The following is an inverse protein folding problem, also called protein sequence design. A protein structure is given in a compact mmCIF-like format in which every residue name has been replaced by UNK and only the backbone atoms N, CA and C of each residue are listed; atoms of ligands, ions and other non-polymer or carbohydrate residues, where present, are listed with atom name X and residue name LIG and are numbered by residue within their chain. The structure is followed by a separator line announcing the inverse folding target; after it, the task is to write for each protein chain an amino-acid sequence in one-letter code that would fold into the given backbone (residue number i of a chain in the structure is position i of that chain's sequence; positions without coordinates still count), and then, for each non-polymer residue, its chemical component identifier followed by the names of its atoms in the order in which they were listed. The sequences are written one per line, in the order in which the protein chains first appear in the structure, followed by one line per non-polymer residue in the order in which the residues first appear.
data_IF_437649157936
#
_entry.id   IF_437649157936
#
_cell.length_a   1.000
_cell.length_b   1.000
_cell.length_c   1.000
_cell.angle_alpha   90.00
_cell.angle_beta   90.00
_cell.angle_gamma   90.00
#
_symmetry.space_group_name_H-M   'P 1'
#
loop_
_entity.id
_entity.type
_entity.pdbx_description
1 polymer ?
#
# COMPACT_ATOMS: atom_id res chain seq x y z
N UNK A 1 4.28 32.46 9.96
CA UNK A 1 3.85 32.77 8.62
C UNK A 1 4.63 32.42 7.27
N UNK A 2 5.40 33.34 7.39
CA UNK A 2 6.83 33.76 5.85
C UNK A 2 7.59 32.27 5.80
N UNK A 3 7.79 30.94 6.87
CA UNK A 3 8.07 30.12 6.66
C UNK A 3 7.37 28.99 6.11
N UNK A 4 6.21 28.80 6.38
CA UNK A 4 5.33 28.02 5.69
C UNK A 4 5.06 28.59 4.68
N UNK A 5 4.86 29.52 4.13
CA UNK A 5 4.51 30.22 2.87
C UNK A 5 5.94 29.98 1.94
N UNK A 6 7.13 30.01 2.53
CA UNK A 6 8.20 29.31 1.64
C UNK A 6 8.13 27.77 1.40
N UNK A 7 7.69 27.13 2.26
CA UNK A 7 7.52 25.53 2.43
C UNK A 7 6.68 25.21 1.16
N UNK A 8 5.39 25.64 0.98
CA UNK A 8 4.28 26.13 0.20
C UNK A 8 4.59 25.99 -1.36
N UNK A 9 5.80 27.25 -1.45
CA UNK A 9 6.90 27.47 -3.05
C UNK A 9 7.24 26.45 -2.74
N UNK A 10 8.14 25.77 -2.19
CA UNK A 10 9.33 25.08 -2.02
C UNK A 10 9.52 23.85 -1.20
N UNK A 11 8.47 23.07 -1.07
CA UNK A 11 8.58 21.66 -0.60
C UNK A 11 10.31 21.22 -0.06
N UNK A 12 11.01 21.90 -0.94
CA UNK A 12 12.37 21.11 -0.37
C UNK A 12 13.28 21.89 0.78
N UNK A 13 11.91 23.29 1.19
CA UNK A 13 12.55 24.02 1.88
C UNK A 13 12.15 23.30 3.70
N UNK A 14 11.35 22.24 3.77
CA UNK A 14 10.73 21.50 4.51
C UNK A 14 11.74 20.71 5.70
N UNK A 15 13.19 20.28 4.63
CA UNK A 15 14.13 20.02 5.27
C UNK A 15 13.71 18.09 4.77
N UNK A 16 12.73 17.68 4.22
CA UNK A 16 12.61 16.88 3.59
C UNK A 16 13.21 16.33 2.15
N UNK A 17 13.70 15.07 2.19
CA UNK A 17 13.96 15.18 0.79
C UNK A 17 12.83 15.15 -0.20
N UNK A 18 12.51 15.67 -1.13
CA UNK A 18 11.16 15.43 -1.72
C UNK A 18 11.59 15.01 -3.03
N UNK A 19 12.99 14.75 -3.65
CA UNK A 19 13.39 13.67 -4.43
C UNK A 19 13.38 12.05 -4.11
N UNK A 20 13.44 12.09 -2.87
CA UNK A 20 13.38 10.39 -2.23
C UNK A 20 12.12 9.88 -2.25
N UNK A 21 11.94 8.62 -2.37
CA UNK A 21 10.87 8.35 -1.87
C UNK A 21 10.16 8.36 -0.92
N UNK A 22 8.52 9.11 -0.15
CA UNK A 22 8.08 8.39 0.50
C UNK A 22 7.31 7.14 0.64
N UNK A 23 7.72 6.33 1.37
CA UNK A 23 6.72 5.50 1.72
C UNK A 23 5.51 5.40 3.20
N UNK A 24 4.62 4.74 2.51
CA UNK A 24 3.82 4.45 3.35
C UNK A 24 3.00 3.08 4.06
N UNK A 25 2.92 2.60 5.43
CA UNK A 25 2.94 1.25 5.15
C UNK A 25 1.81 0.73 6.70
N UNK A 26 1.88 -0.12 7.08
CA UNK A 26 1.24 -0.39 8.21
C UNK A 26 1.80 -2.29 8.58
N UNK A 27 1.85 -2.74 9.51
CA UNK A 27 2.52 -4.15 9.31
C UNK A 27 1.23 -4.59 11.36
N UNK A 28 1.43 -5.88 10.87
CA UNK A 28 0.76 -6.73 12.41
C UNK A 28 1.12 -6.22 13.38
N UNK A 29 2.62 -6.40 13.54
CA UNK A 29 3.34 -6.01 14.50
C UNK A 29 3.57 -4.61 15.18
N UNK A 30 2.82 -3.58 13.97
CA UNK A 30 3.03 -2.33 14.48
C UNK A 30 1.48 -1.83 13.56
N UNK A 31 0.28 -1.82 14.33
CA UNK A 31 -0.68 -2.03 13.28
C UNK A 31 -1.60 -0.13 12.95
N UNK A 32 -0.79 0.34 13.24
CA UNK A 32 -0.13 1.96 12.62
C UNK A 32 0.21 2.17 11.30
N UNK A 33 -0.93 3.44 10.91
CA UNK A 33 -0.70 3.78 9.45
C UNK A 33 0.57 4.94 10.06
N UNK A 34 2.10 4.38 9.16
CA UNK A 34 3.03 4.57 9.18
C UNK A 34 3.85 5.83 7.85
N UNK A 35 3.77 6.82 7.96
CA UNK A 35 4.93 7.54 6.73
C UNK A 35 5.58 7.67 6.88
N UNK A 36 6.68 7.21 6.29
CA UNK A 36 8.22 7.75 6.35
C UNK A 36 8.71 8.57 4.87
N UNK A 37 9.53 9.39 5.35
CA UNK A 37 10.16 10.21 4.75
C UNK A 37 12.23 10.66 4.90
N UNK A 38 12.86 10.08 3.81
CA UNK A 38 14.40 10.72 4.25
C UNK A 38 14.17 12.21 4.54
N UNK A 39 14.71 12.86 6.02
CA UNK A 39 15.66 14.18 6.37
C UNK A 39 16.67 14.27 5.34
N UNK A 40 16.74 15.29 4.69
CA UNK A 40 17.53 15.77 3.99
C UNK A 40 18.43 16.92 4.48
N UNK A 41 17.79 17.45 5.46
CA UNK A 41 18.23 19.04 6.57
C UNK A 41 17.59 18.88 7.91
N UNK A 42 18.26 18.56 8.75
CA UNK A 42 17.92 18.53 9.94
C UNK A 42 17.25 20.15 10.49
N UNK A 43 18.32 21.14 10.28
CA UNK A 43 18.30 22.33 10.71
C UNK A 43 16.63 22.77 9.87
N UNK A 44 16.83 22.50 8.94
CA UNK A 44 15.40 22.82 8.42
C UNK A 44 14.28 22.57 8.43
N UNK A 45 14.23 21.29 8.76
CA UNK A 45 13.58 20.70 9.68
C UNK A 45 12.65 21.11 10.91
N UNK A 46 14.17 21.55 11.95
CA UNK A 46 13.77 21.76 13.27
C UNK A 46 13.02 23.71 13.07
N UNK A 47 13.49 24.30 11.67
CA UNK A 47 12.84 24.95 11.78
C UNK A 47 11.09 25.58 11.39
N UNK A 48 11.28 24.42 10.34
CA UNK A 48 9.36 24.27 10.05
C UNK A 48 9.00 23.82 11.62
N UNK A 49 9.58 22.92 12.29
CA UNK A 49 8.99 22.65 13.34
C UNK A 49 8.56 23.72 14.59
N UNK A 50 9.92 24.39 14.98
CA UNK A 50 9.75 25.47 15.59
C UNK A 50 8.24 26.72 15.19
N UNK A 51 8.29 26.99 13.79
CA UNK A 51 6.81 27.24 13.90
C UNK A 51 6.06 26.74 13.35
N UNK A 52 5.75 25.33 13.59
CA UNK A 52 4.34 24.88 13.68
C UNK A 52 4.12 24.48 14.69
N UNK A 53 5.25 24.70 16.03
CA UNK A 53 4.53 25.17 16.77
C UNK A 53 4.21 25.60 17.60
N UNK A 54 4.76 27.00 17.39
CA UNK A 54 4.16 28.58 17.47
C UNK A 54 2.70 28.91 17.23
N UNK A 55 2.31 27.76 16.04
CA UNK A 55 0.92 28.11 15.07
C UNK A 55 -0.08 27.21 15.75
N UNK A 56 0.52 26.39 17.37
CA UNK A 56 -0.21 25.19 17.67
C UNK A 56 -0.39 23.94 16.70
N UNK A 57 0.16 23.57 15.33
CA UNK A 57 -0.15 22.80 14.71
C UNK A 57 0.51 21.44 15.29
N UNK A 58 1.30 21.38 16.08
CA UNK A 58 2.14 20.29 16.97
C UNK A 58 2.17 20.95 18.04
N UNK A 59 2.38 20.25 19.17
CA UNK A 59 2.71 19.86 20.13
C UNK A 59 3.90 20.42 20.37
N UNK A 60 4.84 21.10 21.70
CA UNK A 60 6.23 20.82 22.00
C UNK A 60 6.95 19.95 21.33
N UNK A 61 8.08 20.04 21.12
CA UNK A 61 8.87 18.92 20.64
C UNK A 61 9.59 18.41 21.64
N UNK A 62 9.46 17.07 21.99
CA UNK A 62 10.34 16.87 23.28
C UNK A 62 11.26 15.40 22.66
N UNK A 63 12.07 15.00 23.32
CA UNK A 63 12.86 14.30 23.21
C UNK A 63 13.03 12.69 24.01
N UNK A 64 13.20 11.11 23.27
CA UNK A 64 13.31 10.29 23.47
C UNK A 64 14.05 9.38 23.35
N UNK A 65 14.02 7.95 23.49
CA UNK A 65 15.38 7.47 23.70
C UNK A 65 15.81 7.36 21.93
N UNK A 66 16.85 7.65 21.39
CA UNK A 66 17.20 8.01 20.16
C UNK A 66 16.34 8.65 19.04
N UNK A 67 15.38 9.31 19.79
CA UNK A 67 14.68 9.84 18.40
C UNK A 67 13.65 11.13 19.01
N UNK A 68 13.33 12.44 18.37
CA UNK A 68 12.52 13.53 18.48
C UNK A 68 11.19 13.59 18.52
N UNK A 69 10.26 13.95 19.12
CA UNK A 69 8.18 13.79 18.48
C UNK A 69 8.13 14.97 19.21
N UNK A 70 6.96 15.31 18.24
CA UNK A 70 5.53 15.75 18.29
C UNK A 70 4.25 15.50 18.29
N UNK A 71 2.97 15.70 18.74
CA UNK A 71 2.14 15.32 18.52
C UNK A 71 1.44 16.47 17.40
N UNK A 72 1.13 15.72 16.29
CA UNK A 72 0.04 16.48 15.88
C UNK A 72 -1.51 16.63 15.77
N UNK A 73 -2.55 17.38 16.30
CA UNK A 73 -3.62 17.26 16.26
C UNK A 73 -4.09 15.87 17.04
N UNK A 74 -3.36 15.36 18.23
CA UNK A 74 -3.62 14.67 19.42
C UNK A 74 -3.91 13.35 18.35
N UNK A 75 -4.32 13.28 17.27
CA UNK A 75 -4.27 11.95 15.79
C UNK A 75 -2.98 11.21 15.47
N UNK A 76 -2.14 12.26 15.33
CA UNK A 76 -0.67 11.39 14.55
C UNK A 76 0.50 12.15 15.63
N UNK A 77 1.50 11.26 15.89
CA UNK A 77 2.65 11.67 16.41
C UNK A 77 3.38 11.40 15.24
N UNK A 78 4.66 12.58 15.20
CA UNK A 78 5.63 12.84 14.73
C UNK A 78 6.93 12.57 15.54
N UNK A 79 7.63 11.75 14.65
CA UNK A 79 9.13 11.45 15.10
C UNK A 79 9.78 11.37 14.06
N UNK A 80 11.16 12.05 14.54
CA UNK A 80 12.16 11.96 13.50
C UNK A 80 13.55 11.97 14.29
N UNK A 81 14.97 11.81 13.21
CA UNK A 81 16.06 11.25 13.18
C UNK A 81 16.33 12.92 12.89
N UNK A 82 18.08 12.52 12.78
CA UNK A 82 18.88 13.90 11.47
C UNK A 82 18.29 13.45 9.88
N UNK A 83 17.99 11.67 10.09
CA UNK A 83 17.92 10.97 8.43
C UNK A 83 17.11 10.88 8.23
N UNK A 84 15.52 10.74 9.23
CA UNK A 84 14.41 9.67 9.14
C UNK A 84 13.29 10.85 9.78
N UNK A 85 12.39 10.73 8.95
CA UNK A 85 10.80 11.35 9.51
C UNK A 85 9.77 10.40 9.44
N UNK A 86 9.30 10.08 10.00
CA UNK A 86 8.15 9.21 10.43
C UNK A 86 6.84 10.17 10.99
N UNK A 87 5.76 10.05 10.58
CA UNK A 87 4.59 10.07 11.21
C UNK A 87 3.29 9.10 11.06
N UNK A 88 2.82 9.05 12.17
CA UNK A 88 2.42 7.69 12.67
C UNK A 88 1.10 7.85 13.28
N UNK A 89 -0.06 7.63 12.24
CA UNK A 89 -1.69 7.91 12.68
C UNK A 89 -2.02 7.00 13.69
N UNK A 90 -3.05 7.16 14.79
CA UNK A 90 -3.40 6.64 15.83
C UNK A 90 -4.82 7.43 16.45
N UNK A 91 -5.61 6.78 16.60
CA UNK A 91 -7.23 6.37 17.05
C UNK A 91 -7.08 6.88 18.74
N UNK A 92 -7.11 7.65 18.97
CA UNK A 92 -7.35 8.04 20.60
C UNK A 92 -5.97 8.21 21.63
N UNK A 93 -5.88 8.65 22.60
CA UNK A 93 -4.99 8.70 23.35
C UNK A 93 -4.71 7.47 23.99
N UNK A 94 -5.05 6.65 24.41
CA UNK A 94 -4.47 5.68 25.10
C UNK A 94 -3.71 4.63 23.73
N UNK A 95 -3.52 5.09 22.42
CA UNK A 95 -2.35 4.19 21.64
C UNK A 95 -1.22 5.29 21.50
N UNK A 96 -1.27 6.43 21.99
CA UNK A 96 0.06 7.30 22.19
C UNK A 96 1.60 5.86 22.87
N UNK A 97 1.01 5.95 23.68
CA UNK A 97 2.08 5.39 24.50
C UNK A 97 2.68 4.13 24.31
N UNK A 98 1.55 3.33 23.17
CA UNK A 98 2.58 1.80 22.50
C UNK A 98 2.68 2.19 21.30
N UNK A 99 2.48 3.50 20.35
CA UNK A 99 3.25 4.20 19.28
C UNK A 99 4.35 4.44 19.65
N UNK A 100 4.53 5.02 21.15
CA UNK A 100 6.00 5.67 21.48
C UNK A 100 7.01 4.21 21.71
N UNK A 101 6.20 3.63 22.31
CA UNK A 101 7.30 2.21 22.56
C UNK A 101 7.44 1.44 21.10
N UNK A 102 6.40 1.32 20.03
CA UNK A 102 7.31 0.84 19.06
C UNK A 102 8.02 1.60 17.78
N UNK A 103 8.69 2.88 18.34
CA UNK A 103 9.34 3.83 17.19
C UNK A 103 10.68 3.55 17.55
N UNK A 104 11.41 3.04 18.43
CA UNK A 104 12.44 2.54 18.93
C UNK A 104 12.84 1.20 17.76
N UNK A 105 11.85 0.61 18.03
CA UNK A 105 12.36 -0.87 17.55
C UNK A 105 11.93 -0.59 15.47
N UNK A 106 11.21 0.23 15.25
CA UNK A 106 11.20 0.10 13.84
C UNK A 106 12.57 0.90 13.57
N UNK A 107 12.95 2.27 14.51
CA UNK A 107 14.39 2.72 13.94
C UNK A 107 15.86 1.61 14.13
N UNK A 108 15.35 0.93 15.09
CA UNK A 108 16.82 -0.08 15.09
C UNK A 108 16.45 -1.21 14.15
N UNK A 109 15.83 -1.17 13.24
CA UNK A 109 15.53 -2.61 12.57
C UNK A 109 17.00 -2.39 11.41
N UNK A 110 16.95 -3.83 11.36
CA UNK A 110 18.09 -4.52 10.46
C UNK A 110 17.50 -4.69 9.15
N UNK A 111 18.82 -4.56 8.32
CA UNK A 111 18.30 -4.95 6.79
C UNK A 111 17.65 -6.45 6.88
N UNK A 112 17.75 -7.73 7.72
CA UNK A 112 17.62 -8.84 7.50
C UNK A 112 15.89 -9.21 8.49
N UNK A 113 15.51 -7.99 9.22
CA UNK A 113 14.57 -8.00 9.93
C UNK A 113 13.28 -7.08 9.02
N UNK A 114 13.84 -6.36 8.10
CA UNK A 114 12.95 -5.53 7.36
C UNK A 114 12.36 -5.78 5.68
N UNK A 115 11.66 -5.25 5.36
CA UNK A 115 10.82 -5.60 4.37
C UNK A 115 11.84 -5.62 2.67
N UNK A 116 13.34 -5.16 3.06
CA UNK A 116 14.09 -5.24 2.59
C UNK A 116 14.33 -7.08 2.15
N UNK A 117 14.49 -7.84 2.56
CA UNK A 117 14.49 -9.37 2.85
C UNK A 117 13.31 -9.92 1.45
N UNK A 118 12.19 -8.89 1.48
CA UNK A 118 11.09 -9.79 0.89
C UNK A 118 11.04 -9.36 -0.93
N UNK A 119 10.91 -10.74 -1.10
CA UNK A 119 11.11 -10.37 -2.20
C UNK A 119 9.76 -9.99 -3.82
N UNK A 120 8.64 -9.88 -3.30
CA UNK A 120 7.24 -9.33 -3.59
C UNK A 120 8.06 -7.73 -3.60
N UNK A 121 8.52 -6.70 -2.37
CA UNK A 121 8.98 -5.99 -2.11
C UNK A 121 9.75 -5.42 -3.34
N UNK A 122 11.31 -6.51 -3.52
CA UNK A 122 12.45 -6.32 -4.39
C UNK A 122 11.77 -6.24 -5.55
N UNK A 123 10.49 -7.13 -5.88
CA UNK A 123 9.51 -6.78 -7.21
C UNK A 123 9.24 -6.05 -7.59
N UNK A 124 8.37 -5.64 -6.58
CA UNK A 124 7.50 -3.61 -6.38
C UNK A 124 8.48 -2.63 -7.03
N UNK A 125 9.57 -2.89 -5.92
CA UNK A 125 10.70 -1.62 -6.47
C UNK A 125 11.24 -1.42 -8.00
N UNK A 126 11.17 -2.50 -8.80
CA UNK A 126 11.34 -2.44 -9.58
C UNK A 126 10.47 -1.88 -11.05
N UNK A 127 9.39 -1.35 -10.29
CA UNK A 127 8.11 -1.23 -10.78
C UNK A 127 8.25 0.16 -11.16
N UNK A 128 8.20 0.70 -13.12
CA UNK A 128 7.85 2.56 -13.13
C UNK A 128 7.01 2.97 -13.15
N UNK A 129 6.33 2.73 -11.58
CA UNK A 129 4.63 3.92 -11.38
C UNK A 129 5.25 4.84 -10.51
N UNK A 130 4.41 6.04 -10.73
CA UNK A 130 4.68 7.23 -9.69
C UNK A 130 4.23 6.88 -8.44
N UNK A 131 3.49 5.87 -8.32
CA UNK A 131 3.12 5.39 -7.09
C UNK A 131 2.91 3.53 -7.22
N UNK A 132 4.41 3.14 -6.26
CA UNK A 132 4.01 1.67 -6.50
C UNK A 132 3.17 1.05 -4.83
N UNK A 133 3.08 0.07 -4.71
CA UNK A 133 2.06 -1.06 -4.31
C UNK A 133 2.37 -2.12 -3.64
N UNK A 134 2.43 -2.53 -2.34
CA UNK A 134 2.67 -3.92 -1.97
C UNK A 134 1.58 -4.26 -1.04
N UNK A 135 0.57 -5.73 -1.81
CA UNK A 135 -0.46 -5.48 -0.76
C UNK A 135 -0.46 -7.14 -0.22
N UNK A 136 -1.24 -7.56 1.36
CA UNK A 136 -0.82 -8.53 1.43
C UNK A 136 -3.07 -9.19 1.92
N UNK A 137 -3.40 -9.48 0.54
CA UNK A 137 -4.75 -9.21 0.35
C UNK A 137 -5.70 -10.13 1.97
N UNK A 138 -4.70 -11.12 2.32
CA UNK A 138 -5.31 -12.23 3.38
C UNK A 138 -6.66 -11.56 4.25
N UNK A 139 -6.36 -10.69 4.25
CA UNK A 139 -7.35 -9.94 5.80
C UNK A 139 -8.22 -9.13 4.86
N UNK A 140 -8.04 -8.66 3.87
CA UNK A 140 -9.36 -8.10 2.89
C UNK A 140 -10.06 -9.36 2.17
N UNK A 141 -9.63 -10.65 1.87
CA UNK A 141 -9.99 -11.81 0.94
C UNK A 141 -11.65 -12.37 2.18
N UNK A 142 -10.86 -12.96 3.41
CA UNK A 142 -11.36 -12.94 4.74
C UNK A 142 -12.94 -12.35 4.57
N UNK A 143 -12.89 -10.85 4.61
CA UNK A 143 -13.92 -10.32 4.52
C UNK A 143 -15.03 -9.81 3.16
N UNK A 144 -14.58 -10.24 2.10
CA UNK A 144 -15.36 -9.75 1.14
C UNK A 144 -15.01 -11.28 0.04
N UNK A 145 -14.50 -12.15 0.62
CA UNK A 145 -14.32 -13.63 -0.22
C UNK A 145 -15.49 -14.21 -0.95
N UNK A 146 -16.62 -13.82 -1.23
CA UNK A 146 -17.68 -14.36 -1.43
C UNK A 146 -18.02 -14.61 -2.59
N UNK A 147 -17.82 -13.82 -3.66
CA UNK A 147 -18.04 -14.20 -4.77
C UNK A 147 -17.00 -14.70 -5.82
N UNK A 148 -15.49 -14.35 -5.51
CA UNK A 148 -14.05 -15.08 -6.04
C UNK A 148 -13.19 -16.17 -5.77
N UNK A 149 -13.91 -16.81 -4.52
CA UNK A 149 -13.96 -17.81 -4.34
C UNK A 149 -14.20 -19.07 -5.08
N UNK A 150 -14.73 -19.00 -6.40
CA UNK A 150 -15.56 -20.37 -6.84
C UNK A 150 -14.01 -20.55 -7.80
N UNK A 151 -13.09 -20.44 -7.33
CA UNK A 151 -11.92 -21.18 -7.82
C UNK A 151 -10.69 -21.37 -6.92
N UNK A 152 -10.96 -21.02 -6.02
CA UNK A 152 -9.72 -21.10 -5.12
C UNK A 152 -10.18 -22.31 -4.13
N UNK A 153 -10.08 -23.86 -4.03
CA UNK A 153 -10.57 -24.21 -2.84
C UNK A 153 -9.85 -23.53 -1.55
N UNK A 154 -11.21 -23.94 -0.60
CA UNK A 154 -10.90 -23.66 0.65
C UNK A 154 -9.77 -24.14 1.73
N UNK A 155 -9.06 -25.37 1.06
CA UNK A 155 -7.77 -25.48 1.96
C UNK A 155 -6.27 -24.52 1.34
N UNK A 156 -6.39 -23.81 0.46
CA UNK A 156 -5.39 -22.78 0.48
C UNK A 156 -5.53 -21.52 0.75
N UNK A 157 -3.75 -21.76 1.72
CA UNK A 157 -4.00 -20.42 2.39
C UNK A 157 -3.01 -19.42 1.56
N UNK A 158 -3.88 -18.08 1.59
CA UNK A 158 -3.49 -17.10 1.02
C UNK A 158 -2.44 -16.08 1.29
N UNK A 159 -1.92 -16.37 2.78
CA UNK A 159 -1.25 -15.60 3.64
C UNK A 159 0.02 -15.46 2.09
N UNK A 160 0.18 -16.38 1.60
CA UNK A 160 1.73 -15.93 0.81
C UNK A 160 1.04 -15.77 -0.97
N UNK A 161 0.13 -14.84 -1.10
CA UNK A 161 -0.66 -14.27 -1.82
C UNK A 161 -0.45 -12.79 -1.79
N UNK A 162 0.07 -12.00 -2.69
CA UNK A 162 0.96 -10.62 -2.66
C UNK A 162 0.27 -9.79 -4.05
N UNK A 163 -0.31 -8.59 -3.65
CA UNK A 163 -0.48 -8.17 -5.24
C UNK A 163 0.78 -6.61 -4.74
N UNK A 164 0.70 -6.42 -6.20
CA UNK A 164 1.38 -5.44 -6.74
C UNK A 164 0.81 -4.75 -7.17
N UNK A 165 0.76 -3.34 -7.42
CA UNK A 165 0.24 -2.32 -7.92
C UNK A 165 1.07 -0.75 -8.28
N UNK A 166 1.02 -0.83 -9.69
CA UNK A 166 1.91 0.35 -10.32
C UNK A 166 0.62 1.21 -10.70
N UNK A 167 0.63 2.28 -10.23
CA UNK A 167 0.17 3.27 -10.66
C UNK A 167 1.18 4.82 -11.34
N UNK A 168 0.61 5.57 -12.92
CA UNK A 168 1.33 5.84 -13.75
C UNK A 168 0.62 7.28 -13.61
N UNK A 169 0.92 8.31 -13.69
CA UNK A 169 -0.16 9.37 -14.20
C UNK A 169 0.65 10.06 -15.54
N UNK A 170 0.23 10.02 -16.46
CA UNK A 170 0.42 10.14 -18.49
C UNK A 170 -0.25 11.50 -18.76
N UNK A 171 0.51 11.88 -19.76
CA UNK A 171 -0.18 13.33 -20.21
C UNK A 171 -1.72 12.62 -20.88
N UNK A 172 -3.13 12.58 -19.87
CA UNK A 172 -4.29 12.62 -20.42
C UNK A 172 -4.59 11.08 -20.41
N UNK A 173 -3.52 10.08 -19.30
CA UNK A 173 -4.06 9.23 -19.52
C UNK A 173 -3.13 8.82 -17.72
N UNK A 174 -4.66 8.05 -16.49
CA UNK A 174 -4.07 7.44 -15.65
C UNK A 174 -4.01 6.23 -15.69
N UNK A 175 -2.88 5.11 -15.84
CA UNK A 175 -2.71 3.70 -15.44
C UNK A 175 -2.38 3.03 -14.59
N UNK A 176 -3.64 2.16 -14.33
CA UNK A 176 -3.05 1.36 -12.96
C UNK A 176 -2.82 -0.04 -13.18
N UNK A 177 -2.11 -0.58 -13.06
CA UNK A 177 -1.63 -1.89 -12.96
C UNK A 177 -1.77 -3.07 -11.52
N UNK A 178 -2.09 -4.13 -12.12
CA UNK A 178 -2.10 -4.97 -10.61
C UNK A 178 -1.72 -6.28 -10.63
N UNK A 179 -0.91 -6.84 -10.48
CA UNK A 179 -0.26 -7.94 -10.45
C UNK A 179 -0.33 -9.26 -9.57
N UNK A 180 -1.06 -9.94 -9.43
CA UNK A 180 -1.11 -10.80 -8.19
C UNK A 180 1.00 -11.94 -8.36
N UNK A 181 1.20 -11.99 -7.13
CA UNK A 181 2.59 -12.58 -7.03
C UNK A 181 2.61 -13.76 -5.77
N UNK A 182 3.21 -14.83 -5.97
CA UNK A 182 3.11 -15.76 -4.98
C UNK A 182 4.68 -16.24 -5.44
N UNK A 183 5.19 -17.16 -4.18
CA UNK A 183 5.97 -18.02 -3.85
C UNK A 183 5.40 -19.54 -4.12
N UNK A 184 4.37 -19.43 -3.65
CA UNK A 184 3.55 -21.01 -3.41
C UNK A 184 2.90 -21.57 -4.71
N UNK A 185 3.90 -22.64 -4.65
CA UNK A 185 3.48 -23.71 -6.19
C UNK A 185 2.11 -23.85 -6.72
N UNK A 186 1.52 -24.36 -5.61
CA UNK A 186 -0.16 -24.52 -5.95
C UNK A 186 -0.67 -23.42 -6.31
N UNK A 187 -0.58 -22.27 -5.54
CA UNK A 187 -1.31 -20.88 -5.93
C UNK A 187 -0.83 -20.37 -7.54
N UNK A 188 -0.05 -20.67 -7.67
CA UNK A 188 1.19 -20.73 -8.89
C UNK A 188 -0.03 -21.42 -10.02
N UNK A 189 0.27 -22.61 -9.77
CA UNK A 189 -0.81 -23.38 -10.44
C UNK A 189 -1.84 -23.21 -10.91
N UNK A 190 -2.47 -23.02 -9.34
CA UNK A 190 -4.08 -22.12 -9.86
C UNK A 190 -4.52 -21.06 -10.59
N UNK A 191 -3.39 -20.09 -10.50
CA UNK A 191 -3.15 -18.68 -10.85
C UNK A 191 -3.23 -18.94 -12.85
N UNK A 192 -2.16 -19.89 -12.91
CA UNK A 192 -2.17 -20.74 -14.66
C UNK A 192 -3.44 -21.27 -15.38
N UNK A 193 -4.12 -21.72 -14.20
CA UNK A 193 -5.50 -22.40 -14.45
C UNK A 193 -6.52 -21.56 -15.04
N UNK A 194 -6.32 -20.58 -13.94
CA UNK A 194 -7.22 -19.52 -14.48
C UNK A 194 -7.39 -17.96 -15.83
N UNK A 195 -5.76 -18.31 -15.58
CA UNK A 195 -5.58 -17.52 -17.01
C UNK A 195 -5.75 -17.92 -18.13
N UNK A 196 -6.00 -19.52 -18.36
CA UNK A 196 -6.58 -20.19 -19.50
C UNK A 196 -8.01 -20.08 -19.21
N UNK A 197 -8.92 -19.69 -18.53
CA UNK A 197 -10.17 -19.86 -18.77
C UNK A 197 -10.85 -18.23 -19.06
N UNK A 198 -9.40 -17.19 -19.10
CA UNK A 198 -9.66 -15.87 -19.89
C UNK A 198 -9.28 -16.03 -21.53
N UNK A 199 -9.77 -15.16 -21.94
CA UNK A 199 -9.63 -14.49 -23.24
C UNK A 199 -8.98 -13.29 -24.00
N UNK A 200 -8.79 -13.16 -25.28
CA UNK A 200 -8.28 -11.40 -25.34
C UNK A 200 -9.98 -10.62 -25.69
N UNK A 201 -9.66 -10.12 -25.28
CA UNK A 201 -11.35 -8.65 -25.17
C UNK A 201 -11.27 -8.25 -26.67
N UNK A 202 -11.69 -8.45 -27.81
CA UNK A 202 -12.40 -8.44 -28.94
C UNK A 202 -13.14 -6.94 -28.80
N UNK A 203 -12.57 -5.69 -29.40
CA UNK A 203 -13.23 -4.51 -29.47
C UNK A 203 -14.41 -4.45 -30.48
N UNK A 204 -14.80 -5.64 -30.65
CA UNK A 204 -16.28 -5.30 -31.97
C UNK A 204 -17.59 -4.77 -31.22
N UNK A 205 -17.75 -5.15 -29.93
CA UNK A 205 -19.27 -4.14 -29.26
C UNK A 205 -18.77 -2.75 -28.53
N UNK A 206 -17.35 -2.31 -29.42
CA UNK A 206 -17.26 -1.06 -28.60
C UNK A 206 -18.53 0.17 -28.92
N UNK A 207 -18.48 0.08 -30.62
CA UNK A 207 -19.33 0.49 -31.64
C UNK A 207 -20.97 1.26 -30.71
N UNK A 208 -21.26 0.28 -30.20
CA UNK A 208 -22.37 0.44 -29.71
C UNK A 208 -22.67 0.97 -28.04
N UNK A 209 -21.58 1.64 -27.50
CA UNK A 209 -21.59 2.72 -26.38
C UNK A 209 -21.78 3.49 -26.96
N UNK A 210 -22.26 4.62 -26.28
CA UNK A 210 -22.73 6.04 -26.91
C UNK A 210 -21.60 6.67 -26.30
N UNK A 211 -20.68 8.02 -26.90
CA UNK A 211 -19.63 9.11 -26.66
C UNK A 211 -20.08 9.39 -25.32
N UNK A 212 -20.92 9.22 -24.53
CA UNK A 212 -21.66 10.28 -23.10
C UNK A 212 -20.99 8.74 -22.66
N UNK A 213 -20.59 7.26 -22.58
CA UNK A 213 -20.18 6.42 -22.07
C UNK A 213 -19.00 7.15 -20.60
N UNK A 214 -19.25 7.13 -19.21
CA UNK A 214 -18.50 7.69 -18.32
C UNK A 214 -17.37 6.00 -17.75
N UNK A 215 -17.81 4.96 -17.67
CA UNK A 215 -17.18 3.89 -17.57
C UNK A 215 -17.73 2.94 -18.50
N UNK A 216 -16.48 1.91 -18.23
CA UNK A 216 -16.66 0.45 -19.24
C UNK A 216 -16.08 -0.86 -18.64
N UNK A 217 -16.62 -2.04 -18.38
CA UNK A 217 -15.95 -2.88 -17.75
C UNK A 217 -16.16 -4.11 -19.16
N UNK A 218 -14.96 -4.69 -18.88
CA UNK A 218 -14.89 -6.23 -20.36
C UNK A 218 -14.28 -6.73 -19.97
N UNK A 219 -14.46 -8.32 -20.01
CA UNK A 219 -13.93 -9.31 -19.52
C UNK A 219 -13.92 -10.44 -20.71
N UNK A 220 -13.11 -11.15 -20.78
CA UNK A 220 -13.05 -12.06 -21.67
C UNK A 220 -12.76 -13.00 -21.13
N UNK A 221 -13.68 -14.08 -21.18
CA UNK A 221 -13.94 -15.54 -20.77
C UNK A 221 -13.86 -16.75 -22.02
N UNK A 222 -13.14 -17.43 -21.74
CA UNK A 222 -12.80 -18.67 -22.18
C UNK A 222 -14.36 -19.85 -21.60
N UNK A 223 -15.01 -19.94 -22.39
CA UNK A 223 -16.41 -20.16 -21.33
C UNK A 223 -15.81 -22.19 -21.28
N UNK A 224 -15.26 -22.77 -22.23
CA UNK A 224 -14.81 -24.24 -21.71
C UNK A 224 -13.86 -24.34 -20.96
N UNK A 225 -13.00 -23.68 -20.71
CA UNK A 225 -11.89 -23.87 -20.02
C UNK A 225 -12.61 -22.88 -18.45
N UNK A 226 -13.17 -22.37 -18.75
CA UNK A 226 -13.80 -21.78 -17.21
C UNK A 226 -14.92 -23.04 -16.70
N UNK A 227 -15.35 -23.28 -17.31
CA UNK A 227 -16.26 -24.17 -17.18
C UNK A 227 -15.44 -25.52 -16.62
N UNK A 228 -14.23 -25.96 -16.89
CA UNK A 228 -13.33 -27.34 -15.97
C UNK A 228 -13.07 -26.42 -14.66
N UNK A 229 -12.57 -25.40 -14.68
CA UNK A 229 -12.21 -24.74 -13.49
C UNK A 229 -13.12 -24.97 -12.60
N UNK A 230 -14.83 -24.53 -13.14
CA UNK A 230 -15.89 -24.25 -12.11
C UNK A 230 -16.04 -26.56 -11.50
N UNK A 231 -15.61 -26.96 -12.46
CA UNK A 231 -15.88 -27.94 -12.33
C UNK A 231 -14.90 -28.93 -11.26
N UNK A 232 -13.80 -28.76 -11.46
CA UNK A 232 -12.59 -28.84 -10.06
C UNK A 232 -12.95 -28.30 -8.73
N UNK A 233 -14.31 -27.25 -8.48
CA UNK A 233 -14.42 -26.51 -7.02
C UNK A 233 -15.66 -27.72 -6.93
N UNK A 234 -15.40 -28.25 -5.50
CA UNK A 234 -15.78 -29.03 -4.86
C UNK A 234 -18.05 -27.89 -4.19
N UNK A 235 -17.14 -26.77 -3.94
CA UNK A 235 -18.17 -26.24 -3.82
C UNK A 235 -19.07 -26.43 -4.65
N UNK A 236 -18.62 -26.03 -5.99
CA UNK A 236 -19.62 -25.26 -7.39
C UNK A 236 -20.10 -26.41 -7.47
N UNK A 237 -19.92 -27.85 -7.42
CA UNK A 237 -20.10 -28.99 -8.07
C UNK A 237 -21.25 -29.47 -6.58
N UNK A 238 -21.18 -28.73 -5.28
CA UNK A 238 -22.13 -29.25 -4.21
C UNK A 238 -23.76 -28.62 -4.53
N UNK A 239 -23.16 -26.84 -4.74
CA UNK A 239 -24.26 -25.87 -4.72
C UNK A 239 -25.14 -25.97 -6.49
N UNK A 240 -24.46 -26.62 -7.44
CA UNK A 240 -25.15 -26.49 -8.63
C UNK A 240 -25.81 -28.14 -9.02
N UNK A 241 -25.30 -28.98 -7.94
CA UNK A 241 -25.52 -30.78 -8.58
C UNK A 241 -25.30 -31.49 -9.40
N UNK A 242 -23.90 -30.90 -9.75
CA UNK A 242 -23.62 -31.13 -11.14
C UNK A 242 -21.95 -32.40 -10.64
#
# INVERSE_FOLDING_TARGET
FQQLEAVLKDPAKSGVDVNAPIYVFNAPSFPYTTMVAKVQSEDDLLKLLEVTEKEQIISHVAEADGYSFAQINKRALLAFTPTTLMVVNYTGTSQLEKVKEGIPALLKQTGENSINSNTAFKKMQKQDGDINMLISPSSLLSAYANPLNYGISHNIDLKDLKMLGSLSFEKGKIELKVESYTENTELKALFEKQIKSTCPIENTFLKYFPKSTLALFSIGINGEQFYYVLQENEQFRNDFSI
#
